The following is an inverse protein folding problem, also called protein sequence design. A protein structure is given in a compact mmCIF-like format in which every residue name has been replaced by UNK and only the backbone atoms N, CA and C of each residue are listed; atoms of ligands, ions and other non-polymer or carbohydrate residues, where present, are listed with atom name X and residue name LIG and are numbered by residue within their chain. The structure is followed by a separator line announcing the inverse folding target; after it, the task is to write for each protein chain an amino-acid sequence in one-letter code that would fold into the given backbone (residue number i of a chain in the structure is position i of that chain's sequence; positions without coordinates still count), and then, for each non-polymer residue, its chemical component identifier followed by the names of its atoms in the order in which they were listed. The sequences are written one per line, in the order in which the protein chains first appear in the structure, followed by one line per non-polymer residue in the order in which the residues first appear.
data_IF_790691193504
#
_entry.id   IF_790691193504
#
_cell.length_a   1.000
_cell.length_b   1.000
_cell.length_c   1.000
_cell.angle_alpha   90.00
_cell.angle_beta   90.00
_cell.angle_gamma   90.00
#
_symmetry.space_group_name_H-M   'P 1'
#
loop_
_entity.id
_entity.type
_entity.pdbx_description
1 polymer ?
#
# COMPACT_ATOMS: atom_id res chain seq x y z
N UNK A 1 26.98 5.60 6.56
CA UNK A 1 25.51 4.86 6.06
C UNK A 1 25.08 3.63 7.38
N UNK A 2 24.05 4.03 7.11
CA UNK A 2 23.37 3.10 8.45
C UNK A 2 22.15 2.58 7.62
N UNK A 3 21.79 1.69 7.94
CA UNK A 3 21.03 0.50 7.51
C UNK A 3 19.48 0.39 8.48
N UNK A 4 18.60 0.73 8.34
CA UNK A 4 17.73 0.22 9.20
C UNK A 4 17.74 1.09 10.41
N UNK A 5 18.11 2.12 10.49
CA UNK A 5 18.31 2.91 11.52
C UNK A 5 16.43 3.85 12.08
N UNK A 6 16.84 3.07 13.46
CA UNK A 6 15.01 3.68 13.87
C UNK A 6 15.31 5.06 14.27
N UNK A 7 16.29 5.82 14.37
CA UNK A 7 16.23 7.36 14.88
C UNK A 7 15.59 8.38 13.35
N UNK A 8 16.02 7.47 12.43
CA UNK A 8 16.23 8.20 10.98
C UNK A 8 14.39 7.85 10.72
N UNK A 9 13.81 6.90 10.58
CA UNK A 9 12.54 6.23 10.48
C UNK A 9 11.64 6.62 11.57
N UNK A 10 11.89 7.12 12.73
CA UNK A 10 11.07 7.83 13.44
C UNK A 10 11.00 9.76 12.80
N UNK A 11 12.13 10.07 12.30
CA UNK A 11 11.84 11.27 11.56
C UNK A 11 11.50 11.04 10.22
N UNK A 12 11.44 10.28 9.50
CA UNK A 12 10.74 10.11 8.25
C UNK A 12 9.22 10.03 8.88
N UNK A 13 8.43 9.37 9.93
CA UNK A 13 7.55 9.50 9.92
C UNK A 13 7.06 10.04 11.21
N UNK A 14 7.12 11.75 11.24
CA UNK A 14 6.90 12.27 12.49
C UNK A 14 5.27 12.13 12.68
N UNK A 15 4.26 12.38 12.03
CA UNK A 15 2.86 12.57 12.23
C UNK A 15 2.20 10.59 12.52
N UNK A 16 3.21 9.68 12.70
CA UNK A 16 2.57 8.68 12.94
C UNK A 16 3.05 8.63 14.51
N UNK A 17 1.63 8.22 15.27
CA UNK A 17 1.61 8.41 16.89
C UNK A 17 1.06 6.97 17.57
N UNK A 18 0.97 5.93 17.11
CA UNK A 18 0.88 4.64 17.60
C UNK A 18 2.16 3.96 17.45
N UNK A 19 1.81 2.38 18.08
CA UNK A 19 2.44 1.58 18.69
C UNK A 19 3.88 1.63 17.10
N UNK A 20 5.44 1.42 17.52
CA UNK A 20 6.25 1.18 17.04
C UNK A 20 6.55 -0.36 17.09
N UNK A 21 7.60 -0.42 15.50
CA UNK A 21 7.94 -1.91 15.76
C UNK A 21 9.87 -1.64 16.87
N UNK A 22 10.47 -2.70 16.66
CA UNK A 22 11.91 -2.56 17.26
C UNK A 22 12.67 -1.42 16.42
N UNK A 23 12.49 -1.58 15.14
CA UNK A 23 12.91 -0.57 14.32
C UNK A 23 12.99 0.41 13.95
N UNK A 24 11.73 1.10 14.77
CA UNK A 24 11.25 2.24 14.40
C UNK A 24 9.87 2.53 13.71
N UNK A 25 9.82 1.19 12.49
CA UNK A 25 8.46 1.62 11.57
C UNK A 25 7.46 1.90 12.45
N UNK A 26 6.50 2.39 11.61
CA UNK A 26 4.71 2.73 11.85
C UNK A 26 4.54 0.94 12.48
N UNK A 27 3.61 0.77 13.60
CA UNK A 27 3.02 -0.50 13.15
C UNK A 27 1.60 -0.44 13.43
N UNK A 28 1.15 -0.21 12.32
CA UNK A 28 -0.29 0.05 11.67
C UNK A 28 -1.24 -1.49 12.42
N UNK A 29 -2.35 -1.17 13.37
CA UNK A 29 -3.14 -2.75 13.82
C UNK A 29 -3.12 -3.28 12.36
N UNK A 30 -2.80 -4.97 12.26
CA UNK A 30 -3.51 -6.03 11.64
C UNK A 30 -5.16 -5.49 10.96
N UNK A 31 -6.05 -5.42 12.35
CA UNK A 31 -7.53 -4.83 11.74
C UNK A 31 -7.61 -4.15 10.25
N UNK A 32 -6.73 -3.17 10.35
CA UNK A 32 -7.23 -2.13 9.54
C UNK A 32 -6.66 -2.45 8.02
N UNK A 33 -5.52 -3.66 8.03
CA UNK A 33 -5.18 -4.53 6.80
C UNK A 33 -6.14 -4.78 6.44
N UNK A 34 -6.64 -5.82 7.17
CA UNK A 34 -7.35 -7.12 7.10
C UNK A 34 -9.31 -6.25 6.26
N UNK A 35 -9.28 -5.10 7.05
CA UNK A 35 -10.22 -4.60 6.87
C UNK A 35 -9.61 -3.46 4.71
N UNK A 36 -8.46 -3.25 4.94
CA UNK A 36 -8.27 -2.86 3.47
C UNK A 36 -8.36 -3.55 2.44
N UNK A 37 -8.15 -5.44 2.55
CA UNK A 37 -8.11 -6.55 2.06
C UNK A 37 -9.79 -6.99 1.26
N UNK A 38 -11.23 -5.61 1.75
CA UNK A 38 -11.97 -6.16 1.29
C UNK A 38 -12.42 -4.43 0.85
N UNK A 39 -11.61 -3.94 -0.12
CA UNK A 39 -12.26 -2.58 -0.25
C UNK A 39 -11.53 -2.34 -2.27
N UNK A 40 -12.11 -1.31 -2.61
CA UNK A 40 -11.19 -1.08 -4.09
C UNK A 40 -10.09 0.06 -3.97
N UNK A 41 -9.68 -0.02 -5.53
CA UNK A 41 -8.45 0.99 -5.26
C UNK A 41 -9.23 2.30 -5.20
N UNK A 42 -10.21 2.35 -5.87
CA UNK A 42 -10.60 3.51 -5.76
C UNK A 42 -11.17 4.07 -4.66
N UNK A 43 -11.72 3.19 -3.96
CA UNK A 43 -12.13 3.57 -2.34
C UNK A 43 -11.22 3.84 -1.75
N UNK A 44 -9.99 3.40 -1.72
CA UNK A 44 -9.04 3.68 -0.95
C UNK A 44 -7.66 5.15 -1.57
N UNK A 45 -7.88 5.26 -2.74
CA UNK A 45 -6.86 6.57 -3.30
C UNK A 45 -7.74 7.69 -2.92
N UNK A 46 -9.08 7.95 -3.03
CA UNK A 46 -9.41 8.96 -3.22
C UNK A 46 -9.55 9.75 -1.61
N UNK A 47 -9.73 9.40 -0.58
CA UNK A 47 -9.12 9.89 0.40
C UNK A 47 -7.75 10.12 0.60
N UNK A 48 -6.84 9.63 0.12
CA UNK A 48 -5.91 10.03 0.17
C UNK A 48 -5.37 11.17 -0.98
N UNK A 49 -5.50 11.41 -2.18
CA UNK A 49 -6.14 12.68 -3.05
C UNK A 49 -6.14 13.75 -2.54
N UNK A 50 -7.22 13.86 -2.60
CA UNK A 50 -8.39 15.12 -1.82
C UNK A 50 -7.13 15.76 -0.62
N UNK A 51 -6.49 15.02 -0.04
CA UNK A 51 -5.37 15.56 0.96
C UNK A 51 -3.87 15.68 0.51
N UNK A 52 -4.16 16.13 -0.82
CA UNK A 52 -2.86 16.71 -1.79
C UNK A 52 -1.61 15.12 -1.58
N UNK A 53 -2.21 14.00 -1.29
CA UNK A 53 -1.16 12.95 -1.69
C UNK A 53 -1.08 12.26 -3.33
N UNK A 54 -0.33 13.08 -3.91
CA UNK A 54 -0.51 12.85 -5.54
C UNK A 54 0.22 11.69 -5.95
N UNK A 55 1.33 11.76 -5.48
CA UNK A 55 2.31 10.87 -5.65
C UNK A 55 2.34 9.66 -5.15
N UNK A 56 1.49 8.76 -5.13
CA UNK A 56 1.36 7.96 -3.82
C UNK A 56 1.27 6.28 -4.98
N UNK A 57 0.44 6.89 -5.97
CA UNK A 57 -0.12 5.05 -6.88
C UNK A 57 1.20 5.55 -8.01
N UNK A 58 1.69 4.08 -8.54
CA UNK A 58 2.31 3.56 -9.78
C UNK A 58 1.90 2.20 -10.78
N UNK A 59 1.41 2.12 -11.78
CA UNK A 59 0.93 0.92 -12.12
C UNK A 59 1.29 0.43 -13.54
N UNK A 60 2.45 0.82 -13.56
CA UNK A 60 3.52 0.17 -14.90
C UNK A 60 4.45 -0.75 -14.29
N UNK A 61 3.76 -1.62 -13.55
CA UNK A 61 3.97 -3.20 -13.23
C UNK A 61 3.18 -4.26 -13.43
N UNK A 62 3.80 -5.28 -13.80
CA UNK A 62 3.50 -6.52 -13.93
C UNK A 62 2.84 -7.15 -12.65
N UNK A 63 1.76 -8.18 -12.27
CA UNK A 63 1.47 -9.00 -11.22
C UNK A 63 1.92 -10.40 -11.00
N UNK A 64 2.36 -11.28 -10.30
CA UNK A 64 2.53 -12.56 -10.11
C UNK A 64 1.46 -13.10 -10.39
N UNK A 65 0.51 -13.27 -9.30
CA UNK A 65 -0.78 -13.77 -9.38
C UNK A 65 -1.75 -13.00 -10.04
N UNK A 66 -2.58 -13.50 -11.02
CA UNK A 66 -3.75 -12.14 -11.59
C UNK A 66 -5.11 -13.00 -11.73
N UNK A 67 -5.50 -13.65 -10.34
CA UNK A 67 -6.54 -14.33 -9.78
C UNK A 67 -7.41 -12.96 -9.40
N UNK A 68 -6.81 -11.69 -8.85
CA UNK A 68 -7.53 -10.70 -9.02
C UNK A 68 -7.51 -10.56 -6.97
N UNK A 69 -6.10 -11.26 -6.72
CA UNK A 69 -5.61 -11.36 -5.02
C UNK A 69 -5.34 -9.95 -4.63
N UNK A 70 -5.46 -9.20 -3.47
CA UNK A 70 -4.70 -8.10 -3.67
C UNK A 70 -3.31 -8.24 -2.55
N UNK A 71 -2.42 -7.13 -2.40
CA UNK A 71 -1.51 -6.85 -1.78
C UNK A 71 -1.70 -6.29 -0.57
N UNK A 72 -1.25 -7.04 0.18
CA UNK A 72 -2.04 -5.52 1.84
C UNK A 72 -0.82 -5.63 2.48
N UNK A 73 0.05 -4.95 3.05
CA UNK A 73 0.55 -5.36 4.26
C UNK A 73 1.25 -4.00 4.81
N UNK A 74 2.42 -3.78 5.80
CA UNK A 74 3.42 -2.77 5.67
C UNK A 74 4.64 -2.45 5.33
N UNK A 75 5.40 -1.14 4.57
CA UNK A 75 6.63 -1.35 4.09
C UNK A 75 7.52 -1.57 4.55
N UNK A 76 8.49 -2.36 4.30
CA UNK A 76 9.96 -2.69 4.18
C UNK A 76 10.56 -2.04 2.82
N UNK A 77 11.58 -1.00 3.39
CA UNK A 77 11.79 -0.39 2.07
C UNK A 77 12.97 -0.08 1.81
N UNK A 78 13.56 -0.63 0.19
CA UNK A 78 15.14 -0.88 0.45
C UNK A 78 15.34 0.34 -1.13
N UNK A 79 16.11 0.62 -0.97
CA UNK A 79 17.13 1.38 -2.82
C UNK A 79 17.98 1.56 -2.60
N UNK A 80 18.86 0.58 -4.44
CA UNK A 80 19.60 0.58 -4.84
C UNK A 80 20.24 1.29 -6.02
N UNK A 81 21.33 1.94 -6.21
CA UNK A 81 22.18 1.97 -7.31
C UNK A 81 22.94 1.38 -7.90
N UNK A 82 23.35 1.57 -9.52
CA UNK A 82 24.82 0.92 -10.03
C UNK A 82 26.00 0.35 -9.03
N UNK A 83 26.37 -0.98 -9.00
CA UNK A 83 27.54 -0.97 -8.34
C UNK A 83 28.89 -0.16 -8.59
N UNK A 84 29.09 0.61 -7.76
CA UNK A 84 30.78 0.82 -7.65
C UNK A 84 31.56 0.37 -6.72
N UNK A 85 32.62 -0.14 -7.10
CA UNK A 85 33.62 -1.47 -6.27
C UNK A 85 33.92 -0.72 -4.62
N UNK A 86 33.67 0.65 -4.60
CA UNK A 86 34.72 0.79 -3.14
C UNK A 86 33.66 1.47 -2.41
N UNK A 87 31.63 1.72 -3.26
CA UNK A 87 30.79 2.02 -2.37
C UNK A 87 30.62 0.10 -2.02
N UNK A 88 30.40 -0.38 -3.13
CA UNK A 88 29.89 -1.78 -2.21
C UNK A 88 30.94 -2.21 -0.82
N UNK A 89 32.45 -1.85 -1.20
CA UNK A 89 33.37 -2.51 -0.02
C UNK A 89 32.64 -1.87 1.15
N UNK A 90 32.38 -0.16 1.02
CA UNK A 90 32.45 0.33 2.49
C UNK A 90 30.98 0.17 2.84
N UNK A 91 30.02 -0.04 1.92
CA UNK A 91 28.05 -0.79 1.85
C UNK A 91 28.22 -2.33 3.19
N UNK A 92 29.43 -3.05 2.69
CA UNK A 92 29.22 -4.47 2.90
C UNK A 92 30.14 -4.17 4.57
N UNK A 93 31.24 -3.18 4.20
CA UNK A 93 32.13 -3.30 5.67
C UNK A 93 30.94 -2.62 7.02
N UNK A 94 29.67 -1.75 6.68
CA UNK A 94 28.31 -1.67 7.47
C UNK A 94 27.78 -2.39 7.78
N UNK A 95 27.19 -3.04 6.90
CA UNK A 95 26.31 -4.83 7.08
C UNK A 95 27.41 -5.04 8.05
N UNK A 96 28.59 -5.54 7.65
CA UNK A 96 29.21 -6.58 9.12
C UNK A 96 29.35 -5.96 10.37
N UNK A 97 29.80 -4.34 10.19
CA UNK A 97 29.72 -4.11 11.60
C UNK A 97 28.09 -3.97 12.30
N UNK A 98 27.37 -4.09 11.27
CA UNK A 98 25.25 -4.36 11.99
C UNK A 98 25.24 -5.92 12.03
N UNK A 99 26.02 -6.83 12.04
CA UNK A 99 26.08 -8.36 12.03
C UNK A 99 25.32 -8.95 10.85
N UNK A 100 24.92 -8.07 9.93
CA UNK A 100 23.93 -9.04 8.78
C UNK A 100 25.37 -9.97 7.88
N UNK A 101 24.09 -10.87 7.60
CA UNK A 101 24.90 -12.10 6.88
C UNK A 101 24.08 -12.36 5.37
N UNK A 102 24.86 -12.68 4.04
CA UNK A 102 24.21 -13.05 2.96
C UNK A 102 24.28 -11.58 2.57
N UNK A 103 23.24 -11.13 1.44
CA UNK A 103 23.49 -10.57 0.30
C UNK A 103 22.30 -8.91 1.01
N UNK A 104 22.54 -8.02 0.14
CA UNK A 104 21.29 -7.04 0.26
C UNK A 104 20.11 -7.05 0.45
N UNK A 105 19.65 -8.11 -0.65
CA UNK A 105 18.07 -8.50 -0.25
C UNK A 105 17.68 -9.56 0.28
N UNK A 106 18.31 -10.17 0.86
CA UNK A 106 18.20 -11.37 2.05
C UNK A 106 18.67 -10.48 3.52
N UNK A 107 19.22 -9.15 3.42
CA UNK A 107 18.94 -8.16 4.83
C UNK A 107 17.56 -7.99 4.94
N UNK A 108 17.15 -7.49 3.57
CA UNK A 108 15.66 -7.42 4.22
C UNK A 108 14.56 -8.15 4.07
N UNK A 109 15.13 -9.25 3.48
CA UNK A 109 13.91 -10.80 3.99
C UNK A 109 13.86 -11.52 5.31
N UNK A 110 15.12 -10.93 5.48
CA UNK A 110 15.38 -11.75 6.87
C UNK A 110 14.77 -10.60 8.20
N UNK A 111 14.74 -9.33 7.78
CA UNK A 111 14.16 -8.44 8.59
C UNK A 111 12.58 -8.70 9.05
N UNK A 112 12.01 -9.16 7.94
CA UNK A 112 10.49 -8.85 7.83
C UNK A 112 9.47 -9.48 8.93
N UNK A 113 8.74 -8.97 9.27
CA UNK A 113 7.29 -9.35 10.52
C UNK A 113 6.26 -10.04 9.24
N UNK A 114 5.31 -10.15 10.30
CA UNK A 114 3.78 -10.60 9.68
C UNK A 114 3.00 -9.73 8.90
N UNK A 115 3.31 -9.94 8.05
CA UNK A 115 1.96 -8.67 7.20
C UNK A 115 3.28 -7.60 6.66
N UNK A 116 4.11 -7.71 6.63
CA UNK A 116 5.34 -7.51 5.80
C UNK A 116 5.19 -7.35 4.29
N UNK A 117 5.35 -6.17 3.18
CA UNK A 117 6.05 -6.09 2.17
C UNK A 117 7.13 -5.74 1.82
N UNK A 118 7.92 -6.23 0.73
CA UNK A 118 9.17 -4.97 0.38
C UNK A 118 8.66 -4.42 -0.25
N UNK A 119 9.52 -3.29 -0.31
CA UNK A 119 9.04 -2.31 -1.25
C UNK A 119 10.72 -1.83 -1.86
N UNK A 120 11.18 -2.62 -2.86
CA UNK A 120 12.36 -2.60 -3.45
C UNK A 120 12.47 -1.42 -4.95
N UNK A 121 13.49 -0.54 -4.98
CA UNK A 121 14.04 0.28 -5.67
C UNK A 121 15.21 -0.27 -6.39
N UNK A 122 15.05 -0.82 -7.72
CA UNK A 122 16.13 -1.13 -8.18
C UNK A 122 16.40 -0.63 -9.43
N UNK A 123 16.19 0.70 -9.28
CA UNK A 123 16.34 1.86 -10.90
C UNK A 123 15.66 1.15 -12.10
N UNK A 124 14.70 0.30 -11.79
CA UNK A 124 14.14 -0.41 -13.31
C UNK A 124 15.02 -1.51 -13.77
N UNK A 125 16.40 -1.53 -13.23
CA UNK A 125 16.88 -2.70 -13.36
C UNK A 125 16.51 -4.01 -13.49
N UNK A 126 16.04 -4.32 -14.41
CA UNK A 126 15.46 -6.23 -15.31
C UNK A 126 16.98 -7.06 -14.92
N UNK A 127 17.46 -7.17 -16.12
CA UNK A 127 18.93 -7.90 -16.24
C UNK A 127 20.08 -7.97 -15.31
N UNK A 128 20.50 -8.30 -14.18
CA UNK A 128 21.05 -8.58 -12.92
C UNK A 128 20.38 -8.29 -12.06
N UNK A 129 18.95 -7.62 -11.87
CA UNK A 129 18.24 -6.89 -11.21
C UNK A 129 17.33 -7.75 -10.41
N UNK A 130 17.34 -8.70 -10.78
CA UNK A 130 16.34 -9.81 -9.86
C UNK A 130 16.14 -9.84 -8.41
N UNK A 131 15.60 -9.03 -7.71
CA UNK A 131 15.37 -8.88 -6.34
C UNK A 131 14.61 -10.34 -5.36
N UNK A 132 13.83 -11.18 -6.61
CA UNK A 132 13.13 -12.49 -5.69
C UNK A 132 13.07 -13.29 -7.26
N UNK A 133 13.36 -14.41 -6.17
CA UNK A 133 13.19 -15.67 -6.85
C UNK A 133 12.43 -16.52 -5.78
N UNK A 134 12.03 -18.11 -6.23
CA UNK A 134 11.61 -19.04 -5.45
C UNK A 134 12.33 -18.83 -4.37
N UNK A 135 13.75 -18.96 -3.60
CA UNK A 135 13.62 -19.08 -2.06
C UNK A 135 13.46 -17.89 -1.65
N UNK A 136 13.85 -17.04 -2.22
CA UNK A 136 13.52 -15.72 -1.58
C UNK A 136 11.50 -15.48 -0.79
N UNK A 137 11.22 -16.01 -1.99
CA UNK A 137 9.50 -15.59 -2.01
C UNK A 137 8.84 -16.45 -1.14
N UNK A 138 9.69 -18.14 -0.68
CA UNK A 138 8.97 -19.06 -0.06
C UNK A 138 9.77 -18.43 1.50
N UNK A 139 10.44 -18.12 1.84
CA UNK A 139 11.20 -16.97 3.07
C UNK A 139 9.84 -16.02 3.17
N UNK A 140 9.19 -15.07 2.05
CA UNK A 140 8.73 -14.19 2.48
C UNK A 140 7.04 -15.01 2.76
N UNK A 141 6.88 -15.96 1.89
CA UNK A 141 5.55 -16.35 2.84
C UNK A 141 5.94 -17.29 3.66
N UNK A 142 6.78 -17.80 4.38
CA UNK A 142 6.79 -18.33 5.59
C UNK A 142 7.22 -17.35 6.66
N UNK A 143 7.52 -16.19 6.87
CA UNK A 143 7.27 -14.71 7.62
C UNK A 143 6.23 -13.85 7.96
N UNK A 144 6.32 -13.51 6.61
CA UNK A 144 4.70 -12.98 6.16
C UNK A 144 3.06 -13.30 6.37
N UNK A 145 3.30 -14.85 6.26
CA UNK A 145 2.14 -15.28 6.33
C UNK A 145 1.21 -14.78 5.17
N UNK A 146 0.75 -13.29 5.03
CA UNK A 146 -0.04 -13.05 3.47
C UNK A 146 0.65 -11.41 3.13
N UNK A 147 2.06 -11.86 3.22
CA UNK A 147 3.02 -10.23 2.80
C UNK A 147 3.56 -10.92 1.04
N UNK A 148 4.14 -10.04 0.51
CA UNK A 148 4.79 -10.24 -0.74
C UNK A 148 5.63 -9.17 -0.66
N UNK A 149 6.21 -8.73 -2.24
CA UNK A 149 6.70 -7.66 -2.78
C UNK A 149 6.41 -6.75 -3.65
N UNK A 150 6.91 -5.18 -3.65
CA UNK A 150 6.72 -4.73 -4.86
C UNK A 150 8.23 -4.18 -5.54
N UNK A 151 8.32 -4.67 -6.33
CA UNK A 151 10.20 -4.76 -6.85
C UNK A 151 9.88 -3.97 -8.01
N UNK A 152 10.48 -2.64 -8.02
CA UNK A 152 11.01 -1.87 -9.26
C UNK A 152 12.47 -2.54 -10.07
N UNK A 153 12.26 -3.62 -10.50
CA UNK A 153 13.13 -3.90 -11.25
C UNK A 153 12.55 -5.79 -11.16
N UNK A 154 13.89 -6.38 -11.55
CA UNK A 154 13.42 -7.51 -12.22
C UNK A 154 12.92 -8.82 -11.07
N UNK A 155 12.17 -9.93 -11.49
CA UNK A 155 12.25 -10.93 -10.77
C UNK A 155 12.52 -12.50 -11.62
N UNK A 156 13.17 -13.52 -10.62
CA UNK A 156 13.67 -14.59 -11.67
C UNK A 156 12.52 -15.84 -10.81
N UNK A 157 12.76 -17.10 -11.50
CA UNK A 157 11.98 -18.74 -10.90
C UNK A 157 10.56 -18.45 -10.87
N UNK A 158 9.89 -17.83 -11.84
CA UNK A 158 8.22 -17.94 -11.72
C UNK A 158 7.59 -18.76 -11.69
N UNK A 159 7.83 -19.91 -12.26
CA UNK A 159 7.60 -20.98 -11.83
C UNK A 159 7.45 -21.43 -10.68
N UNK A 160 8.56 -21.17 -9.39
CA UNK A 160 8.98 -21.76 -8.23
C UNK A 160 8.31 -20.61 -7.45
N UNK A 161 7.65 -19.11 -7.80
CA UNK A 161 7.38 -18.36 -6.91
C UNK A 161 5.35 -18.10 -7.14
N UNK A 162 5.27 -18.83 -8.20
CA UNK A 162 4.01 -18.88 -8.12
C UNK A 162 3.30 -20.22 -7.25
N UNK A 163 3.99 -21.15 -6.96
CA UNK A 163 3.51 -22.07 -6.08
C UNK A 163 3.29 -21.14 -4.42
N UNK A 164 3.71 -20.55 -4.30
CA UNK A 164 3.56 -18.87 -3.39
C UNK A 164 2.19 -19.23 -3.45
N UNK A 165 1.25 -19.59 -2.83
CA UNK A 165 -0.15 -19.22 -2.85
C UNK A 165 -0.38 -17.95 -1.89
N UNK A 166 0.31 -17.69 -0.97
CA UNK A 166 0.00 -16.64 0.06
C UNK A 166 0.82 -15.28 -0.05
N UNK A 167 1.27 -15.43 -1.22
CA UNK A 167 2.21 -14.25 -1.34
C UNK A 167 1.50 -13.30 -2.91
N UNK A 168 1.74 -12.33 -2.85
CA UNK A 168 1.46 -11.62 -4.14
C UNK A 168 2.86 -11.03 -4.38
N UNK A 169 3.18 -10.61 -5.68
CA UNK A 169 4.59 -9.73 -6.36
C UNK A 169 4.07 -8.74 -7.02
N UNK A 170 4.46 -7.42 -7.18
CA UNK A 170 4.46 -6.82 -8.17
C UNK A 170 5.95 -6.22 -8.84
N UNK A 171 6.20 -6.26 -9.75
CA UNK A 171 7.06 -5.80 -10.89
C UNK A 171 7.48 -5.59 -12.12
N UNK A 172 8.59 -5.56 -13.08
CA UNK A 172 9.34 -4.59 -13.92
C UNK A 172 9.30 -5.44 -14.57
N UNK A 173 9.92 -6.81 -14.68
CA UNK A 173 10.46 -7.50 -15.56
C UNK A 173 10.67 -8.92 -15.86
N UNK A 174 10.81 -10.07 -16.09
CA UNK A 174 11.61 -11.49 -15.94
C UNK A 174 13.04 -11.24 -16.25
N UNK A 175 13.76 -12.11 -15.68
CA UNK A 175 15.38 -12.63 -16.07
C UNK A 175 15.80 -13.62 -15.78
N UNK A 176 16.46 -14.55 -16.30
CA UNK A 176 17.55 -15.37 -15.16
C UNK A 176 18.59 -15.54 -14.44
N UNK A 177 18.60 -13.87 -14.59
CA UNK A 177 20.10 -13.33 -14.23
C UNK A 177 19.89 -13.48 -12.85
N UNK A 178 20.72 -14.04 -11.99
CA UNK A 178 20.84 -13.43 -10.37
C UNK A 178 21.11 -11.88 -9.74
N UNK A 179 20.77 -11.31 -8.67
CA UNK A 179 20.68 -10.06 -8.52
C UNK A 179 22.54 -9.83 -8.75
N UNK A 180 23.15 -9.05 -9.18
CA UNK A 180 24.23 -8.46 -9.36
C UNK A 180 24.20 -7.14 -9.99
N UNK A 181 25.58 -6.40 -9.50
CA UNK A 181 26.14 -4.89 -9.93
C UNK A 181 24.96 -3.73 -9.71
N UNK A 182 24.49 -4.07 -8.65
CA UNK A 182 23.72 -3.31 -7.80
C UNK A 182 24.43 -3.18 -6.21
N UNK A 183 24.32 -1.68 -5.55
CA UNK A 183 24.56 -1.33 -4.27
C UNK A 183 23.65 -0.78 -3.86
N UNK A 184 22.90 -1.27 -2.03
CA UNK A 184 22.02 -0.74 -1.40
C UNK A 184 22.56 0.67 -0.87
N UNK A 185 21.89 1.64 -1.58
CA UNK A 185 21.86 2.90 -0.78
C UNK A 185 21.04 3.06 0.07
N UNK A 186 19.44 2.62 0.63
CA UNK A 186 18.79 2.84 1.50
C UNK A 186 18.04 1.66 1.93
N UNK A 187 17.87 1.29 3.38
CA UNK A 187 17.23 0.34 4.04
C UNK A 187 16.61 0.56 5.33
N UNK A 188 15.10 0.68 4.65
CA UNK A 188 14.33 1.65 5.76
C UNK A 188 13.95 2.94 5.50
N UNK A 189 14.41 3.71 4.16
CA UNK A 189 14.54 4.74 3.97
C UNK A 189 13.20 5.21 2.92
N UNK A 190 13.37 6.96 2.78
CA UNK A 190 12.18 7.10 1.42
C UNK A 190 12.74 6.08 0.43
N UNK A 191 12.26 5.73 -0.16
CA UNK A 191 11.83 4.89 -1.47
C UNK A 191 11.03 5.41 -2.28
N UNK A 192 11.73 5.61 -3.92
CA UNK A 192 10.33 5.81 -4.91
C UNK A 192 10.43 4.57 -5.71
N UNK A 193 9.21 4.20 -6.25
CA UNK A 193 8.66 3.31 -6.81
C UNK A 193 8.05 3.85 -8.20
N UNK A 194 9.18 3.90 -9.27
CA UNK A 194 8.45 4.37 -10.63
C UNK A 194 7.90 6.02 -10.49
N UNK A 195 6.54 6.36 -10.14
CA UNK A 195 6.24 8.10 -9.73
C UNK A 195 5.40 8.06 -8.37
N UNK A 196 5.37 6.74 -8.12
CA UNK A 196 4.73 6.56 -6.58
C UNK A 196 6.10 6.67 -5.67
N UNK A 197 5.82 7.60 -3.93
CA UNK A 197 6.94 7.48 -3.31
C UNK A 197 6.42 6.87 -2.20
N UNK A 198 7.13 5.92 -1.26
CA UNK A 198 6.86 5.10 -0.39
C UNK A 198 7.87 4.98 0.90
N UNK A 199 7.47 5.49 2.16
CA UNK A 199 8.06 5.29 3.76
C UNK A 199 8.00 4.31 4.12
N UNK A 200 8.95 3.62 4.78
CA UNK A 200 9.13 2.68 5.37
C UNK A 200 7.65 2.77 6.72
N UNK A 201 6.90 1.59 6.95
CA UNK A 201 5.80 0.98 7.86
C UNK A 201 4.31 1.89 7.08
N UNK A 202 4.60 2.64 5.50
CA UNK A 202 3.69 3.39 5.51
C UNK A 202 2.62 1.65 4.87
N UNK A 203 1.36 1.68 4.27
CA UNK A 203 0.48 0.52 3.65
C UNK A 203 0.49 0.68 2.07
N UNK A 204 1.01 -0.76 1.77
CA UNK A 204 1.26 -1.16 0.51
C UNK A 204 -0.37 -1.57 0.09
N UNK A 205 -0.90 -1.22 -0.87
CA UNK A 205 -2.05 -1.61 -1.26
C UNK A 205 -1.92 -1.72 -3.18
N UNK A 206 -1.77 -2.90 -3.25
CA UNK A 206 -1.42 -3.48 -4.17
C UNK A 206 -3.24 -4.24 -5.02
N UNK A 207 -3.89 -3.45 -6.08
CA UNK A 207 -5.28 -4.40 -6.75
C UNK A 207 -5.32 -3.20 -7.60
N UNK A 208 -6.30 -3.75 -8.75
CA UNK A 208 -6.95 -3.10 -9.58
C UNK A 208 -5.52 -2.62 -10.82
N UNK A 209 -4.75 -3.44 -10.58
CA UNK A 209 -3.57 -3.41 -12.45
C UNK A 209 -2.13 -2.28 -11.66
N UNK A 210 -2.57 -1.85 -10.20
CA UNK A 210 -1.44 -0.81 -9.90
C UNK A 210 -1.19 -1.44 -8.34
N UNK A 211 0.19 -0.16 -7.99
CA UNK A 211 0.24 -0.33 -6.30
C UNK A 211 -0.19 1.39 -6.13
N UNK A 212 -1.10 1.15 -5.07
CA UNK A 212 -1.01 2.56 -4.13
C UNK A 212 -0.13 2.35 -2.68
N UNK A 213 0.48 3.35 -2.44
CA UNK A 213 1.12 3.61 -0.94
C UNK A 213 0.06 4.66 0.24
N UNK A 214 -0.14 3.82 0.95
CA UNK A 214 -1.43 4.62 1.95
C UNK A 214 -0.19 5.35 3.03
N UNK A 215 -0.22 6.65 3.56
CA UNK A 215 0.54 7.17 4.71
C UNK A 215 0.47 6.35 5.91
N UNK A 216 1.34 5.76 6.56
CA UNK A 216 0.87 5.38 7.69
C UNK A 216 -0.45 5.90 8.87
N UNK A 217 -0.09 7.22 8.98
CA UNK A 217 -0.58 7.92 9.43
C UNK A 217 -2.51 8.06 9.35
N UNK A 218 -2.48 7.38 7.85
CA UNK A 218 -4.07 7.93 7.59
C UNK A 218 -4.87 6.65 7.43
N UNK A 219 -3.97 5.59 7.34
CA UNK A 219 -4.55 4.61 7.34
C UNK A 219 -5.79 3.91 7.80
N UNK A 220 -6.36 4.56 9.37
CA UNK A 220 -7.23 4.42 9.87
C UNK A 220 -8.69 5.59 9.52
N UNK A 221 -8.29 7.10 9.20
CA UNK A 221 -9.09 7.71 7.87
C UNK A 221 -9.53 7.00 6.83
N UNK A 222 -8.46 6.30 5.73
CA UNK A 222 -8.97 6.30 5.03
C UNK A 222 -9.70 4.50 4.62
N UNK A 223 -9.42 4.06 5.85
CA UNK A 223 -10.18 2.25 6.06
C UNK A 223 -11.66 3.15 6.80
N UNK A 224 -12.20 3.98 7.12
CA UNK A 224 -13.05 4.66 7.60
C UNK A 224 -13.96 5.17 6.12
N UNK A 225 -13.25 6.04 5.68
CA UNK A 225 -13.81 6.84 4.61
C UNK A 225 -14.31 6.32 3.41
N UNK A 226 -13.52 4.91 3.50
CA UNK A 226 -13.41 3.78 2.51
C UNK A 226 -15.02 2.72 2.60
N UNK A 227 -14.63 2.66 3.86
CA UNK A 227 -16.31 2.11 4.11
C UNK A 227 -17.05 2.76 3.83
N UNK A 228 -17.33 4.27 4.45
CA UNK A 228 -18.29 5.08 3.73
C UNK A 228 -18.53 5.32 2.47
N UNK A 229 -17.81 5.43 1.69
CA UNK A 229 -17.60 4.90 -0.05
C UNK A 229 -18.08 3.97 -0.31
N UNK A 230 -17.78 2.49 -0.04
CA UNK A 230 -18.62 1.40 -0.26
C UNK A 230 -19.85 1.37 -0.24
N UNK A 231 -20.74 1.75 0.86
CA UNK A 231 -21.87 1.64 1.25
C UNK A 231 -22.97 3.03 0.74
N UNK A 232 -22.21 4.31 0.47
CA UNK A 232 -23.01 4.93 -0.61
C UNK A 232 -22.86 4.51 -2.30
N UNK A 233 -21.62 3.80 -2.58
CA UNK A 233 -21.85 3.13 -3.69
C UNK A 233 -23.14 1.45 -4.21
N UNK A 234 -23.46 1.29 -2.67
CA UNK A 234 -24.17 0.13 -2.68
C UNK A 234 -25.83 0.97 -2.71
N UNK A 235 -26.03 1.59 -1.89
CA UNK A 235 -27.20 2.58 -2.02
C UNK A 235 -27.22 3.68 -3.01
N UNK A 236 -26.24 3.70 -4.07
CA UNK A 236 -26.26 4.93 -5.30
C UNK A 236 -26.68 3.69 -6.15
N UNK A 237 -25.90 3.06 -6.04
CA UNK A 237 -26.46 1.91 -7.53
C UNK A 237 -27.60 1.47 -7.81
N UNK A 238 -28.21 1.19 -6.18
CA UNK A 238 -30.01 0.78 -6.27
C UNK A 238 -30.84 1.96 -6.52
N UNK A 239 -30.71 3.22 -5.67
CA UNK A 239 -31.58 4.17 -6.22
C UNK A 239 -31.04 4.96 -7.54
N UNK A 240 -30.50 4.62 -8.14
CA UNK A 240 -30.06 4.97 -9.70
C UNK A 240 -31.00 4.11 -10.83
N UNK A 241 -30.48 2.22 -10.25
CA UNK A 241 -31.65 1.69 -11.02
C UNK A 241 -33.06 2.05 -10.85
N UNK A 242 -33.23 1.92 -9.10
CA UNK A 242 -35.02 2.30 -9.46
C UNK A 242 -35.10 4.13 -9.90
N UNK A 243 -34.56 4.95 -10.71
CA UNK A 243 -34.79 5.91 -10.86
C UNK A 243 -35.05 7.15 -9.54
N UNK A 244 -34.50 7.02 -8.83
CA UNK A 244 -34.96 7.64 -7.44
C UNK A 244 -33.88 8.83 -7.64
N UNK A 245 -32.61 8.58 -7.88
CA UNK A 245 -31.58 9.90 -8.10
C UNK A 245 -30.90 9.46 -9.45
N UNK A 246 -30.30 10.60 -10.11
CA UNK A 246 -29.19 10.53 -11.23
C UNK A 246 -28.07 10.67 -10.81
N UNK A 247 -27.22 10.25 -11.63
CA UNK A 247 -26.19 10.23 -11.83
C UNK A 247 -25.36 11.41 -11.21
N UNK A 248 -25.79 12.16 -11.55
CA UNK A 248 -25.12 13.38 -10.86
C UNK A 248 -25.72 13.61 -9.78
N UNK A 249 -26.43 13.33 -8.73
CA UNK A 249 -27.06 13.46 -7.98
C UNK A 249 -25.91 12.70 -6.75
N UNK A 250 -25.43 11.53 -7.29
CA UNK A 250 -24.84 10.69 -6.58
C UNK A 250 -23.57 10.81 -6.74
N UNK A 251 -22.88 11.15 -7.70
CA UNK A 251 -21.31 12.13 -7.57
C UNK A 251 -20.80 13.26 -7.58
N UNK A 252 -22.11 14.01 -6.95
CA UNK A 252 -21.53 14.89 -5.95
C UNK A 252 -20.31 14.63 -4.51
N UNK A 253 -19.73 15.56 -4.13
CA UNK A 253 -18.66 14.96 -2.91
C UNK A 253 -19.63 15.12 -1.92
N UNK A 254 -20.55 16.13 -1.31
CA UNK A 254 -21.71 16.65 -0.47
C UNK A 254 -23.05 16.25 -1.03
N UNK A 255 -23.45 15.10 -0.11
CA UNK A 255 -25.26 15.03 -0.44
C UNK A 255 -25.59 15.47 0.53
N UNK A 256 -27.00 16.09 -0.11
CA UNK A 256 -28.15 16.92 0.33
C UNK A 256 -28.42 16.20 1.72
N UNK A 257 -29.06 16.63 2.71
CA UNK A 257 -29.99 15.83 4.37
C UNK A 257 -30.76 14.67 3.75
N UNK A 258 -31.09 14.71 2.62
CA UNK A 258 -32.35 14.35 2.37
C UNK A 258 -31.79 12.67 1.62
N UNK A 259 -30.82 12.95 0.97
CA UNK A 259 -29.80 11.82 0.58
C UNK A 259 -29.57 10.53 1.62
N UNK A 260 -28.89 11.59 2.54
CA UNK A 260 -28.27 10.86 3.98
C UNK A 260 -29.18 10.03 4.51
N UNK A 261 -30.02 11.23 5.18
CA UNK A 261 -31.13 10.90 5.28
C UNK A 261 -32.09 8.60 4.50
N UNK A 262 -32.22 9.33 3.72
CA UNK A 262 -32.31 7.68 3.39
C UNK A 262 -30.97 6.95 2.92
N UNK A 263 -29.81 7.20 2.69
CA UNK A 263 -28.46 6.24 2.98
C UNK A 263 -28.91 5.62 4.79
N UNK A 264 -28.93 6.40 5.78
CA UNK A 264 -29.28 6.40 7.49
C UNK A 264 -30.15 5.10 7.21
N UNK A 265 -31.25 5.22 6.75
CA UNK A 265 -32.22 4.49 7.02
C UNK A 265 -32.26 3.16 5.91
N UNK A 266 -31.02 3.19 5.01
CA UNK A 266 -31.26 1.85 4.02
C UNK A 266 -30.14 1.13 5.36
N UNK A 267 -29.33 1.84 5.52
CA UNK A 267 -28.22 1.18 6.21
C UNK A 267 -28.73 0.57 7.68
N UNK A 268 -30.00 0.94 8.12
CA UNK A 268 -30.49 0.69 9.49
C UNK A 268 -31.69 -0.74 9.51
N UNK A 269 -32.10 -0.49 7.77
CA UNK A 269 -33.39 -1.67 7.74
C UNK A 269 -32.82 -2.39 6.30
N UNK A 270 -31.38 -2.14 5.60
CA UNK A 270 -31.38 -3.53 4.59
C UNK A 270 -29.97 -4.18 5.30
N UNK A 271 -30.12 -5.27 4.73
CA UNK A 271 -29.22 -6.50 5.27
C UNK A 271 -27.71 -6.02 5.14
N UNK A 272 -27.44 -5.66 3.78
CA UNK A 272 -26.21 -4.92 2.94
C UNK A 272 -25.61 -4.07 3.89
N UNK A 273 -26.81 -3.09 4.94
CA UNK A 273 -26.43 -1.62 5.61
C UNK A 273 -25.48 -2.70 7.25
N UNK A 274 -25.81 -3.85 7.27
CA UNK A 274 -24.84 -4.24 8.49
C UNK A 274 -24.07 -4.00 9.16
N UNK A 275 -23.06 -4.11 8.36
CA UNK A 275 -21.34 -3.91 8.65
C UNK A 275 -21.00 -2.49 9.14
N UNK A 276 -22.14 -1.45 8.30
CA UNK A 276 -21.69 -0.21 8.32
C UNK A 276 -22.62 0.63 9.52
N UNK A 277 -23.30 0.26 9.97
CA UNK A 277 -24.23 0.84 11.63
C UNK A 277 -23.42 1.38 12.51
N UNK A 278 -22.41 1.02 12.44
CA UNK A 278 -21.18 2.08 13.54
C UNK A 278 -20.39 3.02 12.84
N UNK A 279 -20.87 3.38 11.68
CA UNK A 279 -19.78 4.70 10.82
C UNK A 279 -20.44 5.70 11.36
N UNK A 280 -19.57 6.82 11.70
CA UNK A 280 -20.36 8.59 11.75
C UNK A 280 -20.39 8.99 10.65
N UNK A 281 -21.49 9.81 10.66
CA UNK A 281 -22.09 10.37 9.67
C UNK A 281 -22.03 12.04 9.88
N UNK A 282 -21.42 12.08 11.19
CA UNK A 282 -21.80 13.97 11.57
C UNK A 282 -20.76 14.48 10.78
N UNK A 283 -19.99 14.21 10.16
CA UNK A 283 -19.06 15.39 8.79
C UNK A 283 -20.16 15.89 7.95
N UNK A 284 -20.40 14.29 7.40
CA UNK A 284 -21.22 14.72 6.07
C UNK A 284 -22.42 15.54 6.36
N UNK A 285 -23.40 14.87 7.41
CA UNK A 285 -24.57 15.98 7.71
C UNK A 285 -23.90 17.55 8.01
N UNK A 286 -22.97 17.57 8.61
CA UNK A 286 -22.05 18.90 9.09
C UNK A 286 -21.91 19.79 7.25
N UNK A 287 -21.19 18.75 6.60
CA UNK A 287 -21.11 19.09 4.74
C UNK A 287 -22.50 19.88 4.49
N UNK A 288 -23.66 19.08 4.27
CA UNK A 288 -24.71 18.94 3.85
C UNK A 288 -25.86 20.56 4.31
N UNK A 289 -25.26 20.66 5.54
CA UNK A 289 -25.90 22.06 6.15
C UNK A 289 -25.17 23.49 5.85
N UNK A 290 -23.79 23.52 6.02
CA UNK A 290 -22.70 24.21 5.49
C UNK A 290 -22.52 24.70 4.33
N UNK A 291 -22.70 23.61 3.63
CA UNK A 291 -22.42 23.91 2.14
C UNK A 291 -20.88 24.90 1.81
N UNK A 292 -20.11 24.18 0.67
CA UNK A 292 -18.90 24.62 0.48
C UNK A 292 -19.70 25.26 -0.94
N UNK A 293 -19.67 26.34 -1.79
CA UNK A 293 -20.05 27.28 -2.32
C UNK A 293 -19.59 27.01 -3.47
N UNK A 294 -18.38 26.52 -3.59
CA UNK A 294 -17.32 25.83 -4.99
C UNK A 294 -17.79 24.04 -5.17
N UNK A 295 -18.73 23.57 -4.88
CA UNK A 295 -18.94 22.04 -4.87
C UNK A 295 -19.43 22.01 -6.66
N UNK A 296 -18.23 22.48 -7.74
CA UNK A 296 -18.38 21.92 -9.33
C UNK A 296 -17.49 20.80 -9.16
N UNK A 297 -16.81 20.39 -8.29
CA UNK A 297 -15.84 18.94 -8.67
C UNK A 297 -16.93 17.41 -8.41
N UNK A 298 -16.70 16.99 -9.51
CA UNK A 298 -17.36 15.46 -9.04
C UNK A 298 -16.79 14.73 -8.19
N UNK A 299 -17.20 13.83 -7.73
CA UNK A 299 -16.63 12.44 -6.78
C UNK A 299 -15.49 11.48 -6.96
N UNK A 300 -15.82 11.76 -8.52
CA UNK A 300 -14.90 10.92 -9.58
C UNK A 300 -13.85 11.49 -10.31
#
# INVERSE_FOLDING_TARGET
MKFNDREEIISLTPLWRGERFADGRPKVAASYLEALRNMTLEEVWKPIYVKGYENQFEGDLYTLHDDGRKLVGRAVTCSFCPARPDLHMAAFEQGAKEHRKGNYNQWVIDSLEEGDVVVADLYDKVYKGTFLGGNLTTAIAAKTKNGGGVIWGGIRDVEQMREAASVQVYYRGIDPTPIREVVMTGFNTVTRIGKAVCLPGDIVFGAGGGVLFIPSHLVAEVVEGAAKTHIKDIFGFEMISKNLFTTAQIDKNVWTEDMLDKLIRFIGEDERGLPYRSLDWSAEYYAALHGDSSDTQTAL
#
